data_IF_891807892021
#
_entry.id   IF_891807892021
#
_cell.length_a   1.000
_cell.length_b   1.000
_cell.length_c   1.000
_cell.angle_alpha   90.00
_cell.angle_beta   90.00
_cell.angle_gamma   90.00
#
_symmetry.space_group_name_H-M   'P 1'
#
loop_
_entity.id
_entity.type
_entity.pdbx_description
1 polymer ?
#
# COMPACT_ATOMS: atom_id res chain seq x y z
N UNK A 1 3.77 5.62 7.27
CA UNK A 1 2.43 5.12 8.37
C UNK A 1 1.45 3.81 7.39
N UNK A 2 1.82 2.50 8.45
CA UNK A 2 1.09 1.67 8.18
C UNK A 2 -0.24 1.82 8.16
N UNK A 3 -0.75 1.05 7.49
CA UNK A 3 -2.53 0.94 7.62
C UNK A 3 -2.73 -0.49 7.88
N UNK A 4 -3.79 -0.88 9.07
CA UNK A 4 -4.60 -1.95 9.35
C UNK A 4 -5.94 -1.64 8.28
N UNK A 5 -6.44 -2.83 7.70
CA UNK A 5 -7.68 -3.25 7.32
C UNK A 5 -7.87 -4.60 7.20
N UNK A 6 -9.22 -5.10 7.63
CA UNK A 6 -9.81 -6.35 7.29
C UNK A 6 -8.25 -7.83 7.79
N UNK A 7 -7.96 -7.64 8.25
CA UNK A 7 -6.19 -8.17 8.96
C UNK A 7 -5.14 -8.24 7.77
N UNK A 8 -5.30 -6.90 7.19
CA UNK A 8 -3.78 -7.08 6.45
C UNK A 8 -3.59 -5.80 6.61
N UNK A 9 -2.02 -5.78 6.65
CA UNK A 9 -0.98 -4.54 6.81
C UNK A 9 -0.78 -4.06 5.42
N UNK A 10 -1.68 -2.62 5.14
CA UNK A 10 -0.54 -1.52 3.95
C UNK A 10 0.42 -0.92 4.20
N UNK A 11 1.67 -1.61 3.95
CA UNK A 11 2.51 -0.40 3.78
C UNK A 11 3.35 0.11 2.67
N UNK A 12 3.51 1.45 2.46
CA UNK A 12 4.47 2.20 1.05
C UNK A 12 5.63 2.64 1.72
N UNK A 13 6.78 2.43 1.01
CA UNK A 13 7.89 2.72 1.08
C UNK A 13 9.07 3.72 -0.15
N UNK A 14 9.42 3.84 0.57
CA UNK A 14 10.38 4.99 -0.44
C UNK A 14 10.81 5.06 -1.47
N UNK A 15 10.96 3.98 -1.89
CA UNK A 15 11.44 2.91 -3.26
C UNK A 15 10.51 2.36 -3.86
N UNK A 16 9.13 3.53 -3.78
CA UNK A 16 7.94 3.01 -4.48
C UNK A 16 7.67 1.28 -4.87
N UNK A 17 7.28 0.68 -3.45
CA UNK A 17 6.93 -0.60 -3.27
C UNK A 17 6.00 -0.47 -2.41
N UNK A 18 4.63 -0.77 -2.65
CA UNK A 18 3.56 -1.03 -1.46
C UNK A 18 3.42 -2.29 -1.48
N UNK A 19 3.65 -2.61 0.15
CA UNK A 19 3.19 -4.03 0.47
C UNK A 19 1.94 -4.32 1.03
N UNK A 20 0.90 -5.48 0.74
CA UNK A 20 0.21 -6.15 1.66
C UNK A 20 0.91 -6.99 2.34
N UNK A 21 0.75 -7.50 3.90
CA UNK A 21 1.45 -8.33 4.57
C UNK A 21 -0.03 -8.74 5.78
N UNK A 22 -0.28 -10.37 5.82
CA UNK A 22 -1.16 -10.66 6.46
C UNK A 22 -0.39 -9.80 7.85
N UNK A 23 -1.84 -9.83 8.68
CA UNK A 23 -1.41 -8.98 10.03
C UNK A 23 -1.03 -9.80 11.27
N UNK A 24 -1.12 -11.39 10.96
CA UNK A 24 -0.87 -11.83 12.02
C UNK A 24 0.29 -12.71 12.05
N UNK A 25 1.14 -12.87 11.02
CA UNK A 25 2.31 -13.81 10.73
C UNK A 25 3.21 -12.67 9.96
N UNK A 26 2.86 -12.00 9.23
CA UNK A 26 3.78 -10.88 8.56
C UNK A 26 3.92 -11.38 7.18
N UNK A 27 3.38 -12.20 6.52
CA UNK A 27 3.49 -13.33 5.44
C UNK A 27 2.79 -11.63 4.03
N UNK A 28 3.81 -11.65 3.32
CA UNK A 28 3.51 -10.98 1.91
C UNK A 28 2.35 -11.55 0.99
N UNK A 29 1.28 -11.10 1.20
CA UNK A 29 0.20 -11.23 0.20
C UNK A 29 0.61 -10.95 -0.97
N UNK A 30 0.83 -9.78 -1.58
CA UNK A 30 0.79 -8.91 -2.61
C UNK A 30 2.36 -7.75 -2.11
N UNK A 31 2.74 -7.35 -3.43
CA UNK A 31 3.67 -6.06 -3.64
C UNK A 31 3.56 -5.32 -4.95
N UNK A 32 3.19 -4.30 -5.29
CA UNK A 32 3.47 -3.85 -6.26
C UNK A 32 4.18 -2.06 -5.96
N UNK A 33 4.63 -2.07 -7.44
CA UNK A 33 5.88 -1.02 -7.67
C UNK A 33 4.80 -0.22 -8.50
N UNK A 34 4.94 1.55 -7.93
CA UNK A 34 4.15 2.35 -8.24
C UNK A 34 5.08 3.61 -8.75
N UNK A 35 6.82 2.93 -9.18
CA UNK A 35 7.39 3.81 -9.83
C UNK A 35 7.71 4.91 -9.48
N UNK A 36 7.40 5.15 -8.16
CA UNK A 36 7.72 6.60 -7.60
C UNK A 36 7.70 6.63 -5.69
N UNK A 37 8.04 7.55 -5.18
CA UNK A 37 9.10 7.42 -3.79
C UNK A 37 7.06 7.73 -3.28
N UNK A 38 6.92 7.16 -2.49
CA UNK A 38 5.51 7.34 -1.56
C UNK A 38 6.31 8.04 -0.27
N UNK A 39 4.86 9.20 -0.21
CA UNK A 39 5.25 10.19 0.91
C UNK A 39 4.50 9.57 1.96
N UNK A 40 2.71 9.50 1.72
CA UNK A 40 1.99 9.22 2.27
C UNK A 40 1.88 7.80 3.11
N UNK A 41 0.98 7.84 4.06
CA UNK A 41 0.44 6.67 4.51
C UNK A 41 -0.78 6.13 3.58
N UNK A 42 -0.34 4.80 3.20
CA UNK A 42 -1.66 4.58 2.17
C UNK A 42 -3.40 4.56 2.67
N UNK A 43 -4.09 4.76 1.86
CA UNK A 43 -5.54 4.53 2.45
C UNK A 43 -6.50 3.85 1.65
N UNK A 44 -6.90 2.91 2.05
CA UNK A 44 -7.86 1.45 1.82
C UNK A 44 -9.10 2.28 1.71
N UNK A 45 -9.27 1.79 0.30
CA UNK A 45 -11.03 1.82 -0.30
C UNK A 45 -11.49 0.30 -0.28
N UNK A 46 -12.94 0.06 -0.62
CA UNK A 46 -13.54 -1.01 -0.96
C UNK A 46 -12.81 -1.93 -1.91
N UNK A 47 -12.18 -1.20 -3.23
CA UNK A 47 -11.70 -2.14 -3.98
C UNK A 47 -10.34 -1.71 -4.76
N UNK A 48 -9.65 -0.79 -3.67
CA UNK A 48 -8.13 -0.07 -3.98
C UNK A 48 -7.24 0.13 -2.44
N UNK A 49 -6.36 0.70 -3.08
CA UNK A 49 -5.48 1.55 -2.48
C UNK A 49 -4.56 2.53 -2.75
N UNK A 50 -5.31 3.91 -2.21
CA UNK A 50 -4.54 5.15 -2.54
C UNK A 50 -3.44 4.85 -1.92
N UNK A 51 -1.96 5.48 -2.75
CA UNK A 51 -1.04 6.33 -2.43
C UNK A 51 -0.73 7.06 -2.91
N UNK A 52 0.19 8.31 -2.18
CA UNK A 52 0.41 9.89 -2.21
C UNK A 52 1.70 9.52 -2.66
N UNK A 53 2.81 9.75 -3.55
CA UNK A 53 3.81 9.44 -4.46
C UNK A 53 4.13 11.64 -4.21
N UNK A 54 5.75 11.69 -4.57
CA UNK A 54 5.59 13.12 -4.45
C UNK A 54 5.13 13.97 -5.59
N UNK A 55 4.66 13.12 -6.79
CA UNK A 55 3.61 14.04 -7.94
C UNK A 55 2.27 13.69 -8.20
N UNK A 56 2.17 12.38 -7.53
CA UNK A 56 1.06 12.22 -7.58
C UNK A 56 0.38 10.98 -6.83
N UNK A 57 -1.51 11.42 -6.87
CA UNK A 57 -2.06 10.31 -6.12
C UNK A 57 -2.50 8.96 -7.16
N UNK A 58 -1.65 7.91 -6.52
CA UNK A 58 -2.03 6.44 -7.54
C UNK A 58 -3.33 5.82 -6.58
N UNK A 59 -4.48 5.00 -7.34
CA UNK A 59 -4.57 4.10 -6.66
C UNK A 59 -4.12 2.65 -7.42
N UNK A 60 -4.27 1.77 -6.55
CA UNK A 60 -3.87 0.32 -7.27
C UNK A 60 -4.96 -0.57 -6.99
N UNK A 61 -5.67 -0.86 -7.68
CA UNK A 61 -6.95 -1.09 -8.24
C UNK A 61 -7.14 -3.28 -8.42
N UNK A 62 -8.42 -3.88 -7.86
CA UNK A 62 -8.34 -5.16 -7.98
C UNK A 62 -7.53 -6.16 -7.06
N UNK A 63 -7.88 -5.24 -5.88
CA UNK A 63 -7.06 -6.45 -4.66
C UNK A 63 -8.21 -6.21 -3.73
#
# INVERSE_FOLDING_TARGET
>A
PPVYADGVLYIGTRSGIVYAVDATDGTELWRFDVGATIVGAPAVLTNAVLVTTDNTVTAIAGQ
#
